data_IF_333509539390
#
_entry.id   IF_333509539390
#
_cell.length_a   1.000
_cell.length_b   1.000
_cell.length_c   1.000
_cell.angle_alpha   90.00
_cell.angle_beta   90.00
_cell.angle_gamma   90.00
#
_symmetry.space_group_name_H-M   'P 1'
#
loop_
_entity.id
_entity.type
_entity.pdbx_description
1 polymer ?
#
# COMPACT_ATOMS: atom_id res chain seq x y z
N UNK A 1 9.67 -1.67 17.48
CA UNK A 1 8.46 -2.49 16.63
C UNK A 1 8.75 -4.07 15.57
N UNK A 2 8.49 -4.94 15.86
CA UNK A 2 9.13 -6.39 15.36
C UNK A 2 8.00 -6.63 14.31
N UNK A 3 8.79 -6.25 13.49
CA UNK A 3 8.28 -6.17 11.73
C UNK A 3 8.75 -7.26 10.76
N UNK A 4 7.87 -8.21 9.86
CA UNK A 4 8.43 -9.32 9.35
C UNK A 4 8.13 -9.64 8.04
N UNK A 5 8.73 -10.07 7.21
CA UNK A 5 8.26 -10.81 5.86
C UNK A 5 8.22 -12.20 5.80
N UNK A 6 6.99 -12.32 4.84
CA UNK A 6 6.94 -13.52 4.15
C UNK A 6 6.76 -13.47 2.35
N UNK A 7 7.61 -14.39 1.53
CA UNK A 7 8.00 -13.90 0.55
C UNK A 7 7.43 -15.48 -0.25
N UNK A 8 6.76 -15.55 -1.23
CA UNK A 8 5.89 -17.01 -1.71
C UNK A 8 7.16 -17.72 -2.59
N UNK A 9 7.74 -16.74 -3.39
CA UNK A 9 7.98 -16.75 -4.61
C UNK A 9 9.39 -18.23 -4.31
N UNK A 10 9.30 -19.07 -5.44
CA UNK A 10 10.16 -20.21 -5.39
C UNK A 10 11.58 -20.26 -6.04
N UNK A 11 11.46 -19.01 -6.36
CA UNK A 11 12.82 -18.58 -7.28
C UNK A 11 14.39 -18.17 -5.72
N UNK A 12 15.01 -18.84 -6.27
CA UNK A 12 16.68 -18.97 -5.83
C UNK A 12 16.92 -17.59 -5.24
N UNK A 13 16.51 -16.83 -6.13
CA UNK A 13 16.93 -15.29 -5.99
C UNK A 13 15.42 -14.37 -5.28
N UNK A 14 14.45 -15.19 -4.45
CA UNK A 14 12.97 -14.77 -4.57
C UNK A 14 13.36 -12.95 -3.37
N UNK A 15 14.25 -13.04 -2.61
CA UNK A 15 14.05 -11.58 -1.69
C UNK A 15 15.62 -11.37 -2.19
N UNK A 16 15.59 -9.67 -2.96
CA UNK A 16 16.81 -9.62 -3.27
C UNK A 16 17.30 -8.08 -2.83
N UNK A 17 18.31 -8.06 -3.04
CA UNK A 17 19.11 -6.74 -2.12
C UNK A 17 19.86 -6.07 -3.48
N UNK A 18 19.56 -4.83 -3.85
CA UNK A 18 20.60 -4.49 -4.88
C UNK A 18 21.23 -3.37 -4.58
N UNK A 19 22.46 -3.27 -4.65
CA UNK A 19 23.35 -2.46 -4.45
C UNK A 19 24.27 -2.82 -3.05
N UNK A 20 25.28 -2.03 -2.60
CA UNK A 20 26.13 -2.72 -1.88
C UNK A 20 25.51 -2.34 -0.25
N UNK A 21 25.36 -2.92 0.53
CA UNK A 21 24.43 -2.64 1.97
C UNK A 21 23.14 -2.79 2.04
N UNK A 22 22.82 -3.68 1.24
CA UNK A 22 20.99 -3.85 1.18
C UNK A 22 20.27 -4.68 2.46
N UNK A 23 20.86 -3.73 3.35
CA UNK A 23 20.43 -4.65 5.04
C UNK A 23 19.03 -3.97 5.17
N UNK A 24 18.32 -5.26 5.91
CA UNK A 24 16.72 -5.01 5.96
C UNK A 24 16.89 -5.26 7.60
N UNK A 25 16.17 -4.33 8.05
CA UNK A 25 15.88 -4.29 9.82
C UNK A 25 15.04 -5.12 9.89
N UNK A 26 14.83 -6.04 10.19
CA UNK A 26 13.03 -7.18 10.35
C UNK A 26 13.12 -7.92 11.21
N UNK A 27 12.17 -8.53 12.08
CA UNK A 27 12.49 -9.88 13.07
C UNK A 27 11.99 -10.96 12.73
N UNK A 28 11.57 -11.03 11.05
CA UNK A 28 11.57 -12.40 10.74
C UNK A 28 11.62 -12.01 8.85
N UNK A 29 12.18 -12.84 8.65
CA UNK A 29 11.83 -13.08 7.05
C UNK A 29 12.10 -14.60 6.49
N UNK A 30 10.71 -15.05 6.19
CA UNK A 30 10.62 -16.37 5.92
C UNK A 30 9.96 -16.52 4.16
N UNK A 31 11.05 -17.24 3.66
CA UNK A 31 11.15 -17.14 2.11
C UNK A 31 10.92 -18.73 1.21
N UNK A 32 10.15 -18.75 0.45
CA UNK A 32 9.65 -20.28 -0.22
C UNK A 32 11.03 -20.51 -0.85
N UNK A 33 11.74 -20.06 -1.68
CA UNK A 33 12.67 -20.17 -2.29
C UNK A 33 14.24 -19.29 -1.67
N UNK A 34 15.10 -18.92 -2.26
CA UNK A 34 16.40 -18.69 -1.58
C UNK A 34 16.35 -16.70 -1.60
N UNK A 35 17.20 -16.38 -0.81
CA UNK A 35 17.54 -14.89 -0.90
C UNK A 35 19.10 -14.67 -1.63
N UNK A 36 18.99 -13.45 -2.84
CA UNK A 36 20.06 -13.11 -3.09
C UNK A 36 20.17 -11.61 -2.57
N UNK A 37 21.10 -11.75 -0.81
CA UNK A 37 21.23 -10.51 -0.52
C UNK A 37 22.57 -10.23 0.08
N UNK A 38 23.34 -9.33 -0.34
CA UNK A 38 24.42 -8.58 -0.46
C UNK A 38 24.24 -7.30 0.79
N UNK A 39 24.71 -7.92 2.15
CA UNK A 39 24.66 -6.68 3.06
C UNK A 39 25.94 -7.14 4.26
N UNK A 40 27.25 -7.22 3.62
CA UNK A 40 28.35 -6.75 3.76
C UNK A 40 28.91 -7.28 5.35
N UNK A 41 28.32 -8.24 5.38
CA UNK A 41 27.84 -9.18 6.75
C UNK A 41 27.38 -8.10 8.40
N UNK A 42 26.53 -7.31 7.87
CA UNK A 42 25.40 -6.67 8.75
C UNK A 42 24.01 -7.07 8.87
N UNK A 43 23.98 -8.52 8.85
CA UNK A 43 22.58 -8.99 8.85
C UNK A 43 21.82 -8.95 9.97
N UNK A 44 20.99 -7.93 10.32
CA UNK A 44 20.40 -7.77 11.76
C UNK A 44 19.35 -9.95 11.93
N UNK A 45 19.34 -10.32 11.07
CA UNK A 45 18.22 -11.67 11.04
C UNK A 45 18.74 -12.47 9.66
N UNK A 46 19.02 -13.58 10.07
CA UNK A 46 19.03 -14.11 8.97
C UNK A 46 17.84 -14.42 8.46
N UNK A 47 17.59 -14.72 6.48
CA UNK A 47 15.96 -15.15 6.50
C UNK A 47 16.06 -16.93 6.56
N UNK A 48 14.75 -17.37 6.76
CA UNK A 48 14.31 -18.29 7.13
C UNK A 48 13.66 -19.07 5.79
N UNK A 49 14.60 -19.81 4.84
CA UNK A 49 14.75 -20.40 3.22
C UNK A 49 14.01 -21.51 3.57
N UNK A 50 13.16 -21.97 2.65
CA UNK A 50 12.39 -23.19 1.97
C UNK A 50 11.22 -22.98 2.96
N UNK A 51 10.75 -22.11 3.61
CA UNK A 51 9.36 -22.33 4.27
C UNK A 51 8.45 -22.26 3.76
N UNK A 52 7.18 -23.26 3.63
CA UNK A 52 5.83 -23.32 3.40
C UNK A 52 5.06 -22.08 2.90
N UNK A 53 4.84 -21.86 1.38
CA UNK A 53 3.89 -20.62 0.61
C UNK A 53 2.89 -20.40 1.66
N UNK A 54 2.85 -19.09 2.04
CA UNK A 54 1.85 -18.99 2.89
C UNK A 54 0.54 -18.54 1.66
N UNK A 55 -0.72 -18.39 2.44
CA UNK A 55 -1.84 -18.56 1.59
C UNK A 55 -2.51 -16.69 1.73
N UNK A 56 -2.78 -15.75 0.75
CA UNK A 56 -3.22 -14.63 0.78
C UNK A 56 -4.16 -14.61 1.94
N UNK A 57 -4.13 -13.90 3.34
CA UNK A 57 -4.37 -13.54 4.24
C UNK A 57 -5.85 -12.96 4.55
N UNK A 58 -5.83 -12.10 3.37
CA UNK A 58 -6.59 -11.48 2.63
C UNK A 58 -8.02 -11.78 1.73
N UNK A 59 -7.97 -12.93 1.12
CA UNK A 59 -8.53 -13.86 0.57
C UNK A 59 -9.82 -13.91 0.59
N UNK A 60 -10.21 -13.90 1.98
CA UNK A 60 -11.97 -13.94 2.23
C UNK A 60 -12.54 -12.59 2.38
N UNK A 61 -11.52 -11.82 2.31
CA UNK A 61 -12.59 -10.18 2.20
C UNK A 61 -13.05 -9.76 0.70
N UNK A 62 -14.53 -10.06 0.94
CA UNK A 62 -15.03 -9.35 -0.35
C UNK A 62 -15.04 -8.08 -0.48
N UNK A 63 -14.64 -8.04 -2.03
CA UNK A 63 -14.49 -6.85 -2.85
C UNK A 63 -15.63 -5.65 -2.82
N UNK A 64 -15.32 -4.55 -2.90
CA UNK A 64 -16.54 -3.66 -2.58
C UNK A 64 -17.46 -3.91 -3.74
N UNK A 65 -18.60 -4.04 -3.73
CA UNK A 65 -19.68 -3.98 -5.41
C UNK A 65 -19.89 -2.24 -5.62
N UNK A 66 -19.27 -2.49 -6.53
CA UNK A 66 -19.46 -1.04 -7.50
C UNK A 66 -20.36 -1.23 -8.25
N UNK A 67 -21.54 -2.54 -8.39
CA UNK A 67 -22.73 -1.95 -9.15
C UNK A 67 -23.53 -1.51 -8.36
N UNK A 68 -23.91 -1.45 -7.06
CA UNK A 68 -24.74 -0.85 -6.02
C UNK A 68 -24.35 0.29 -5.42
N UNK A 69 -22.60 1.33 -5.62
CA UNK A 69 -22.34 1.75 -5.27
C UNK A 69 -22.99 3.06 -5.50
N UNK A 70 -23.44 3.84 -4.85
CA UNK A 70 -23.51 5.32 -5.54
C UNK A 70 -22.22 6.32 -5.80
N UNK A 71 -22.57 7.18 -6.92
CA UNK A 71 -21.29 8.27 -7.49
C UNK A 71 -21.16 9.00 -6.49
N UNK A 72 -19.85 9.20 -6.36
CA UNK A 72 -18.92 10.32 -5.16
C UNK A 72 -18.85 11.39 -5.90
N UNK A 73 -18.32 12.15 -5.26
CA UNK A 73 -18.15 13.99 -6.06
C UNK A 73 -17.04 13.60 -7.06
N UNK A 74 -17.02 15.08 -7.42
CA UNK A 74 -15.52 15.15 -8.11
C UNK A 74 -15.13 14.30 -10.23
N UNK A 75 -16.05 13.52 -10.24
CA UNK A 75 -16.02 12.45 -11.24
C UNK A 75 -15.67 13.21 -12.76
N UNK A 76 -15.01 14.13 -12.88
CA UNK A 76 -14.86 15.05 -13.61
C UNK A 76 -12.89 15.63 -13.77
N UNK A 77 -12.31 15.29 -12.33
CA UNK A 77 -11.57 16.36 -12.20
C UNK A 77 -10.16 15.90 -12.61
N UNK A 78 -9.68 16.79 -13.68
CA UNK A 78 -8.23 16.88 -13.43
C UNK A 78 -7.85 18.34 -12.86
N UNK A 79 -6.74 18.41 -11.66
CA UNK A 79 -6.30 19.26 -11.28
C UNK A 79 -5.18 20.00 -11.11
N UNK A 80 -5.03 21.48 -11.44
CA UNK A 80 -3.56 21.89 -11.51
C UNK A 80 -3.78 23.14 -10.64
N UNK A 81 -3.82 23.36 -9.33
CA UNK A 81 -4.04 24.99 -8.49
C UNK A 81 -3.78 24.65 -7.33
N UNK A 82 -4.81 25.45 -6.64
CA UNK A 82 -4.97 25.78 -5.43
C UNK A 82 -6.41 25.80 -4.94
N UNK A 83 -6.66 24.63 -5.18
CA UNK A 83 -8.50 24.36 -4.42
C UNK A 83 -8.33 23.67 -3.14
N UNK A 84 -9.64 23.74 -2.88
CA UNK A 84 -9.89 22.94 -1.64
C UNK A 84 -10.75 21.61 -2.09
N UNK A 85 -10.36 20.63 -2.02
CA UNK A 85 -11.54 19.53 -2.80
C UNK A 85 -11.97 18.46 -1.45
N UNK A 86 -13.31 18.43 -2.03
CA UNK A 86 -13.97 17.15 -0.89
C UNK A 86 -14.05 15.92 -1.27
N UNK A 87 -14.08 15.12 -1.46
CA UNK A 87 -14.26 13.59 -1.63
C UNK A 87 -15.41 12.49 -1.31
N UNK A 88 -16.97 12.55 -1.33
CA UNK A 88 -17.54 11.71 -0.80
C UNK A 88 -17.31 10.61 -1.57
N UNK A 89 -17.55 9.57 -0.17
CA UNK A 89 -17.67 8.19 -0.79
C UNK A 89 -18.17 7.76 -1.53
N UNK A 90 -18.09 6.68 -2.78
CA UNK A 90 -19.08 6.77 -4.01
C UNK A 90 -17.52 6.31 -5.22
N UNK A 91 -18.02 5.70 -6.25
CA UNK A 91 -18.04 5.51 -7.10
C UNK A 91 -17.19 7.47 -8.51
N UNK A 92 -15.79 6.81 -8.24
CA UNK A 92 -15.03 8.06 -8.75
C UNK A 92 -14.88 7.95 -10.29
N UNK A 93 -15.32 8.13 -11.41
CA UNK A 93 -15.35 8.39 -12.91
C UNK A 93 -14.75 8.64 -13.74
N UNK A 94 -13.80 10.26 -12.92
CA UNK A 94 -13.46 10.66 -13.90
C UNK A 94 -11.70 10.34 -14.39
N UNK A 95 -11.03 10.80 -14.88
CA UNK A 95 -8.78 10.84 -14.79
C UNK A 95 -9.11 11.93 -13.15
N UNK A 96 -8.10 11.38 -12.41
CA UNK A 96 -8.76 11.76 -11.04
C UNK A 96 -6.69 12.69 -10.54
N UNK A 97 -6.48 13.59 -10.53
CA UNK A 97 -5.30 13.71 -11.01
C UNK A 97 -4.84 15.13 -10.25
N UNK A 98 -4.24 15.19 -9.03
CA UNK A 98 -3.96 16.12 -7.32
C UNK A 98 -2.49 16.53 -7.85
N UNK A 99 -2.56 17.61 -7.96
CA UNK A 99 -0.97 17.78 -8.32
C UNK A 99 -1.21 20.05 -6.91
N UNK A 100 0.22 20.48 -7.49
CA UNK A 100 0.28 21.83 -7.00
C UNK A 100 0.16 21.78 -5.59
N UNK A 101 -0.42 22.81 -5.30
CA UNK A 101 -0.64 23.09 -3.91
C UNK A 101 -2.17 22.57 -3.15
N UNK A 102 -3.28 21.91 -4.08
CA UNK A 102 -4.21 21.45 -3.48
C UNK A 102 -4.47 20.93 -2.29
N UNK A 103 -5.68 21.30 -1.55
CA UNK A 103 -5.81 20.88 -0.42
C UNK A 103 -7.14 19.43 -0.44
N UNK A 104 -7.29 18.42 -0.33
CA UNK A 104 -7.87 17.10 -1.04
C UNK A 104 -8.35 16.80 0.81
N UNK A 105 -9.47 16.58 1.14
CA UNK A 105 -10.03 15.69 1.83
C UNK A 105 -10.94 14.93 1.42
N UNK A 106 -10.48 13.19 2.21
CA UNK A 106 -11.85 12.01 1.61
C UNK A 106 -12.27 11.94 3.04
N UNK A 107 -14.06 12.20 2.69
CA UNK A 107 -14.84 11.53 3.69
C UNK A 107 -14.50 10.29 4.14
N UNK A 108 -14.67 10.12 5.43
CA UNK A 108 -14.71 7.81 5.98
C UNK A 108 -15.56 7.71 4.78
N UNK A 109 -15.40 6.56 4.23
CA UNK A 109 -16.01 5.49 3.55
C UNK A 109 -15.02 4.37 2.34
N UNK A 110 -15.92 4.39 1.46
CA UNK A 110 -15.34 3.25 0.10
C UNK A 110 -15.44 4.41 -0.31
N UNK A 111 -13.75 5.12 -1.25
CA UNK A 111 -13.73 5.37 -2.34
C UNK A 111 -13.19 4.54 -3.75
N UNK A 112 -14.07 4.69 -5.03
CA UNK A 112 -13.76 3.58 -5.86
C UNK A 112 -13.25 4.46 -7.27
N UNK A 113 -11.86 4.40 -7.33
CA UNK A 113 -11.24 4.89 -8.53
C UNK A 113 -11.29 4.11 -9.76
N UNK A 114 -12.42 4.85 -10.57
CA UNK A 114 -12.74 3.39 -11.46
C UNK A 114 -11.33 3.62 -13.06
N UNK A 115 -10.63 4.70 -12.84
CA UNK A 115 -9.17 5.05 -14.32
C UNK A 115 -7.97 5.15 -13.26
N UNK A 116 -7.70 4.85 -12.25
CA UNK A 116 -6.82 5.01 -10.91
C UNK A 116 -7.13 6.59 -10.44
N UNK A 117 -5.80 6.64 -9.77
CA UNK A 117 -5.75 7.72 -9.07
C UNK A 117 -4.23 7.96 -8.80
N UNK A 118 -3.88 9.71 -9.08
CA UNK A 118 -2.83 10.06 -9.42
C UNK A 118 -2.29 11.25 -8.46
N UNK A 119 -1.57 11.00 -7.54
CA UNK A 119 -1.06 12.29 -6.82
C UNK A 119 0.29 12.76 -6.60
N UNK A 120 0.35 14.34 -7.54
CA UNK A 120 1.89 14.35 -7.67
C UNK A 120 2.31 15.71 -6.69
N UNK A 121 0.77 16.21 -6.08
CA UNK A 121 1.56 17.51 -5.18
C UNK A 121 0.81 17.71 -4.17
N UNK A 122 0.31 18.74 -3.80
CA UNK A 122 -0.68 19.04 -2.68
C UNK A 122 -0.62 18.51 -0.98
N UNK A 123 -1.81 18.72 0.02
CA UNK A 123 -2.30 17.91 0.65
C UNK A 123 -3.14 17.27 0.88
N UNK A 124 -3.50 15.80 1.11
CA UNK A 124 -4.15 14.68 0.98
C UNK A 124 -4.20 14.20 2.58
N UNK A 125 -5.74 14.32 2.66
CA UNK A 125 -6.03 14.11 4.10
C UNK A 125 -7.78 12.83 4.12
N UNK A 126 -7.30 12.11 4.94
CA UNK A 126 -8.38 11.44 5.37
C UNK A 126 -8.35 10.29 6.35
N UNK A 127 -9.76 9.99 7.21
CA UNK A 127 -9.85 8.87 7.86
C UNK A 127 -10.67 8.20 8.02
N UNK A 128 -10.75 6.54 7.98
CA UNK A 128 -11.98 5.83 7.98
C UNK A 128 -12.07 5.99 6.59
N UNK A 129 -10.98 5.64 5.66
CA UNK A 129 -10.94 5.79 4.07
C UNK A 129 -10.96 4.28 3.12
N UNK A 130 -11.51 3.50 2.43
CA UNK A 130 -10.50 2.63 1.78
C UNK A 130 -10.63 3.43 0.38
N UNK A 131 -9.60 3.07 -0.13
CA UNK A 131 -9.69 3.51 -1.74
C UNK A 131 -9.36 2.37 -2.09
N UNK A 132 -10.46 2.19 -2.96
CA UNK A 132 -10.71 0.42 -4.13
C UNK A 132 -10.50 0.84 -5.35
N UNK A 133 -9.50 0.22 -6.27
CA UNK A 133 -9.11 -0.20 -7.66
C UNK A 133 -10.23 -0.95 -8.42
N UNK A 134 -11.03 -1.11 -9.12
CA UNK A 134 -12.01 -2.37 -9.49
C UNK A 134 -10.90 -2.99 -10.73
N UNK A 135 -10.27 -2.07 -10.96
CA UNK A 135 -9.73 -3.21 -12.32
C UNK A 135 -10.35 -3.61 -13.37
N UNK A 136 -10.82 -2.77 -14.73
CA UNK A 136 -11.24 -3.44 -15.30
C UNK A 136 -10.62 -3.66 -16.55
N UNK A 137 -9.71 -2.61 -17.16
CA UNK A 137 -9.22 -2.37 -18.58
C UNK A 137 -8.03 -1.92 -18.67
N UNK A 138 -6.93 -1.29 -18.27
CA UNK A 138 -5.99 -0.90 -18.15
C UNK A 138 -4.82 -0.69 -17.57
N UNK A 139 -3.75 0.57 -17.77
CA UNK A 139 -3.21 1.27 -16.78
C UNK A 139 -3.33 1.96 -15.54
N UNK A 140 -4.26 1.69 -15.32
CA UNK A 140 -5.30 2.64 -14.54
C UNK A 140 -4.56 1.75 -12.72
N UNK A 141 -3.45 2.68 -12.20
CA UNK A 141 -3.15 2.14 -10.87
C UNK A 141 -2.99 3.48 -9.96
N UNK A 142 -2.65 3.19 -8.80
CA UNK A 142 -2.14 4.50 -7.27
C UNK A 142 -0.95 4.86 -7.78
N UNK A 143 -0.63 6.09 -7.82
CA UNK A 143 0.46 6.94 -8.59
C UNK A 143 0.26 8.12 -7.36
N UNK A 144 1.67 8.03 -6.09
CA UNK A 144 1.48 9.13 -5.37
C UNK A 144 3.04 9.19 -5.12
N UNK A 145 3.58 10.56 -5.63
CA UNK A 145 4.54 11.15 -5.20
C UNK A 145 4.59 12.82 -5.73
N UNK A 146 6.02 13.41 -6.32
CA UNK A 146 6.30 15.12 -6.41
C UNK A 146 6.29 15.96 -5.14
N UNK A 147 6.17 15.56 -4.48
CA UNK A 147 5.87 16.31 -3.00
C UNK A 147 4.83 16.27 -2.14
N UNK A 148 4.14 15.77 -2.67
CA UNK A 148 2.94 15.36 -2.13
C UNK A 148 2.84 15.39 -0.45
N UNK A 149 1.60 15.68 0.27
CA UNK A 149 1.53 15.35 1.73
C UNK A 149 0.56 14.66 2.21
N UNK A 150 0.59 13.27 2.57
CA UNK A 150 -0.61 12.58 2.50
C UNK A 150 -0.48 12.29 4.07
N UNK A 151 -1.56 12.44 4.41
CA UNK A 151 -2.03 11.55 6.00
C UNK A 151 -3.42 11.16 5.80
N UNK A 152 -3.73 9.13 5.83
CA UNK A 152 -4.63 8.77 5.18
C UNK A 152 -4.90 7.77 6.81
N UNK A 153 -5.41 7.51 6.83
CA UNK A 153 -6.11 6.19 7.92
C UNK A 153 -7.07 5.25 7.47
N UNK A 154 -6.76 4.13 7.46
CA UNK A 154 -8.31 3.19 7.13
C UNK A 154 -8.72 3.13 8.02
N UNK A 155 -10.30 2.53 8.07
CA UNK A 155 -11.64 2.34 9.12
C UNK A 155 -10.56 1.49 10.29
N UNK A 156 -11.68 2.30 11.06
CA UNK A 156 -10.97 1.01 12.51
C UNK A 156 -12.36 0.18 12.96
N UNK A 157 -13.17 -0.02 11.92
CA UNK A 157 -14.72 -0.65 11.58
C UNK A 157 -15.17 -0.90 10.23
N UNK A 158 -16.49 -1.97 10.59
CA UNK A 158 -16.60 -1.93 9.18
C UNK A 158 -16.64 -3.03 8.45
N UNK A 159 -16.66 -3.43 7.25
CA UNK A 159 -16.38 -4.53 6.67
C UNK A 159 -15.20 -4.32 5.81
N UNK A 160 -14.21 -3.37 5.91
CA UNK A 160 -13.09 -2.73 5.37
C UNK A 160 -12.05 -1.90 6.27
N UNK A 161 -12.55 -2.41 7.48
CA UNK A 161 -11.37 -2.25 8.67
C UNK A 161 -10.22 -2.89 8.22
N UNK A 162 -9.61 -2.23 8.41
CA UNK A 162 -7.94 -1.51 8.65
C UNK A 162 -7.36 -1.82 7.02
N UNK A 163 -8.50 -1.52 5.72
CA UNK A 163 -7.58 -1.59 4.51
C UNK A 163 -8.13 -0.35 4.39
N UNK A 164 -6.38 0.29 3.73
CA UNK A 164 -6.36 1.74 2.63
C UNK A 164 -6.39 1.19 1.63
N UNK A 165 -5.66 1.06 1.03
CA UNK A 165 -5.68 1.15 -0.61
C UNK A 165 -5.53 -1.20 -0.82
N UNK A 166 -6.49 -0.82 -2.11
CA UNK A 166 -7.39 -1.59 -2.33
C UNK A 166 -6.51 -2.14 -4.14
N UNK A 167 -6.48 -2.84 -5.00
CA UNK A 167 -7.09 -3.07 -6.14
C UNK A 167 -7.34 -4.58 -6.40
N UNK A 168 -8.69 -4.43 -7.21
CA UNK A 168 -9.31 -5.65 -7.77
C UNK A 168 -8.42 -6.99 -7.59
N UNK A 169 -8.68 -8.09 -7.54
CA UNK A 169 -8.16 -9.37 -7.48
C UNK A 169 -8.07 -9.99 -9.02
N UNK A 170 -9.10 -9.53 -9.63
CA UNK A 170 -8.66 -9.56 -11.21
C UNK A 170 -8.07 -8.69 -12.03
N UNK A 171 -7.14 -7.80 -11.33
CA UNK A 171 -6.02 -6.85 -11.64
C UNK A 171 -5.31 -7.91 -12.58
N UNK A 172 -5.06 -7.50 -13.97
CA UNK A 172 -3.75 -8.22 -14.52
C UNK A 172 -2.40 -7.82 -14.09
N UNK A 173 -1.25 -9.12 -14.04
CA UNK A 173 -0.01 -8.60 -13.83
C UNK A 173 0.62 -7.84 -15.05
N UNK A 174 0.75 -6.42 -15.21
CA UNK A 174 1.97 -5.44 -15.86
C UNK A 174 2.69 -4.34 -15.08
N UNK A 175 4.00 -4.86 -14.93
CA UNK A 175 4.66 -3.96 -14.20
C UNK A 175 5.15 -2.71 -14.83
N UNK A 176 5.58 -1.43 -14.76
CA UNK A 176 5.15 -0.77 -12.99
C UNK A 176 3.57 -0.90 -12.96
N UNK A 177 2.84 -1.27 -11.66
CA UNK A 177 1.67 -1.16 -11.42
C UNK A 177 1.70 -0.57 -9.91
N UNK A 178 0.98 0.60 -9.30
CA UNK A 178 0.94 1.31 -8.58
C UNK A 178 2.05 1.41 -7.39
N UNK A 179 2.41 2.91 -7.09
CA UNK A 179 3.61 3.77 -6.70
C UNK A 179 3.36 4.35 -6.20
N UNK A 180 4.14 4.19 -4.47
CA UNK A 180 3.68 5.71 -3.93
C UNK A 180 5.64 5.97 -3.66
N UNK A 181 5.71 6.98 -4.64
CA UNK A 181 7.14 7.70 -4.83
C UNK A 181 7.79 8.27 -4.05
N UNK A 182 9.73 8.54 -4.23
CA UNK A 182 9.85 9.40 -3.44
C UNK A 182 9.58 10.80 -3.30
N UNK A 183 9.63 11.89 -2.63
CA UNK A 183 9.94 13.09 -2.25
C UNK A 183 8.37 13.46 -1.57
N UNK A 184 7.43 12.60 -0.87
CA UNK A 184 6.67 12.74 -0.28
C UNK A 184 6.86 12.55 1.57
N UNK A 185 7.85 13.24 1.73
CA UNK A 185 8.71 13.33 3.28
C UNK A 185 7.51 13.89 4.01
N UNK A 186 7.30 13.54 5.60
CA UNK A 186 6.28 14.24 6.35
C UNK A 186 4.88 13.32 6.13
N UNK A 187 5.15 12.56 5.07
CA UNK A 187 3.78 11.86 4.86
C UNK A 187 3.37 10.88 5.74
N UNK A 188 1.97 10.37 6.35
CA UNK A 188 1.95 9.23 7.24
C UNK A 188 0.49 8.27 6.52
N UNK A 189 0.52 6.92 6.91
CA UNK A 189 0.00 6.21 6.06
C UNK A 189 -0.59 5.13 7.05
N UNK A 190 -1.76 4.99 7.40
CA UNK A 190 -2.11 4.06 8.50
C UNK A 190 -3.11 2.69 7.59
N UNK A 191 -2.66 2.01 7.89
CA UNK A 191 -3.31 0.63 6.92
C UNK A 191 -2.87 -0.07 6.15
N UNK A 192 -3.69 -0.81 5.13
CA UNK A 192 -3.24 -2.02 4.51
C UNK A 192 -3.15 -1.81 3.60
N UNK A 193 -2.37 -2.40 2.21
CA UNK A 193 -2.22 -1.97 0.80
C UNK A 193 -1.93 -3.28 0.16
N UNK A 194 -3.42 -3.67 -0.20
CA UNK A 194 -3.55 -5.11 -0.81
C UNK A 194 -3.61 -4.87 -2.64
N UNK A 195 -2.67 -5.31 -2.95
CA UNK A 195 -2.27 -5.61 -4.43
C UNK A 195 -2.09 -6.49 -4.94
N UNK A 196 -2.84 -7.55 -4.58
CA UNK A 196 -2.56 -9.12 -4.92
C UNK A 196 -2.16 -9.70 -5.94
N UNK A 197 -1.94 -9.33 -7.01
CA UNK A 197 -1.41 -9.77 -8.39
C UNK A 197 -0.77 -8.53 -9.39
N UNK A 198 -0.36 -7.39 -8.68
CA UNK A 198 0.45 -6.32 -9.69
C UNK A 198 1.44 -6.36 -8.75
N UNK A 199 2.26 -5.58 -9.24
CA UNK A 199 3.65 -5.01 -8.44
C UNK A 199 3.56 -4.07 -7.87
N UNK A 200 4.01 -3.21 -6.37
CA UNK A 200 4.14 -2.57 -6.06
C UNK A 200 5.46 -1.71 -5.42
N UNK A 201 5.32 -0.30 -5.81
CA UNK A 201 7.22 0.32 -5.87
C UNK A 201 6.49 1.24 -4.54
N UNK A 202 7.62 0.66 -3.55
CA UNK A 202 7.74 1.76 -2.57
C UNK A 202 8.72 2.71 -2.09
N UNK A 203 8.84 3.54 -2.68
CA UNK A 203 10.01 4.96 -2.47
C UNK A 203 9.79 6.05 -1.64
N UNK A 204 11.02 6.24 -1.45
CA UNK A 204 11.47 7.82 -0.09
C UNK A 204 11.33 7.43 1.53
N UNK A 205 11.68 8.23 1.44
CA UNK A 205 10.83 8.23 3.16
C UNK A 205 9.93 8.94 3.99
N UNK A 206 8.97 8.11 3.68
CA UNK A 206 7.88 9.05 4.45
C UNK A 206 8.27 8.65 5.99
N UNK A 207 7.46 9.69 6.88
CA UNK A 207 8.51 9.71 8.31
C UNK A 207 7.36 8.83 8.94
N UNK A 208 7.03 7.49 8.10
CA UNK A 208 6.73 6.33 9.02
C UNK A 208 7.04 5.64 10.30
N UNK A 209 8.68 6.48 11.06
CA UNK A 209 9.08 5.85 11.91
C UNK A 209 9.15 7.10 13.12
N UNK A 210 8.27 8.36 12.79
CA UNK A 210 8.27 8.64 13.41
C UNK A 210 6.30 9.49 14.43
N UNK A 211 5.75 8.55 13.82
CA UNK A 211 4.57 8.88 14.54
C UNK A 211 3.51 7.43 14.67
N UNK A 212 4.10 7.21 16.52
CA UNK A 212 4.13 6.86 17.44
C UNK A 212 2.90 5.32 17.35
N UNK A 213 1.71 5.83 16.20
CA UNK A 213 0.53 5.56 15.84
C UNK A 213 -0.09 4.94 14.82
N UNK A 214 0.71 4.71 13.92
CA UNK A 214 0.99 4.31 12.50
C UNK A 214 1.40 2.80 11.99
N UNK A 215 0.84 2.29 11.21
CA UNK A 215 1.03 0.80 11.05
C UNK A 215 0.70 0.54 9.48
N UNK A 216 1.41 -0.48 9.09
CA UNK A 216 0.82 -0.71 7.53
C UNK A 216 1.67 -2.65 7.31
N UNK A 217 0.23 -2.86 6.43
CA UNK A 217 0.37 -4.25 6.11
C UNK A 217 0.32 -4.08 4.80
N UNK A 218 1.41 -4.90 4.19
CA UNK A 218 1.17 -5.02 2.56
C UNK A 218 1.52 -6.60 1.73
N UNK A 219 0.34 -6.65 1.32
CA UNK A 219 0.15 -7.86 0.34
C UNK A 219 0.58 -7.55 -0.71
N UNK A 220 1.63 -8.06 -2.02
CA UNK A 220 1.39 -7.35 -3.31
C UNK A 220 2.22 -8.49 -4.14
N UNK A 221 2.01 -9.30 -5.42
CA UNK A 221 2.59 -9.90 -5.51
C UNK A 221 4.28 -9.83 -5.99
N UNK A 222 4.93 -8.48 -6.33
CA UNK A 222 6.27 -8.01 -5.93
C UNK A 222 5.84 -7.19 -5.60
N UNK A 223 7.12 -6.70 -4.29
CA UNK A 223 7.52 -5.67 -3.65
C UNK A 223 9.08 -4.88 -4.30
N UNK A 224 9.13 -3.77 -4.53
CA UNK A 224 10.42 -3.17 -5.00
C UNK A 224 10.26 -1.90 -3.64
N UNK A 225 11.42 -1.86 -3.01
CA UNK A 225 11.34 -0.78 -2.41
C UNK A 225 13.04 -0.11 -2.31
N UNK A 226 12.73 0.96 -2.56
CA UNK A 226 13.91 1.83 -3.13
C UNK A 226 13.91 3.66 -2.09
N UNK A 227 15.12 3.13 -2.02
CA UNK A 227 16.09 4.58 -1.22
C UNK A 227 16.59 4.05 0.12
N UNK A 228 16.83 5.25 0.75
CA UNK A 228 17.80 5.80 2.00
C UNK A 228 16.85 5.44 3.17
N UNK A 229 15.67 5.04 3.16
CA UNK A 229 14.42 4.77 3.83
C UNK A 229 15.37 3.76 4.92
N UNK A 230 15.06 4.37 6.66
CA UNK A 230 15.16 3.83 7.66
C UNK A 230 13.91 3.32 7.25
N UNK A 231 13.39 2.29 6.99
CA UNK A 231 12.33 0.99 6.62
C UNK A 231 11.83 0.52 8.23
N UNK A 232 11.53 1.30 8.83
CA UNK A 232 10.62 1.37 9.76
C UNK A 232 9.00 0.95 8.98
N UNK A 233 9.58 0.26 7.85
CA UNK A 233 7.94 -0.93 6.95
C UNK A 233 7.51 -1.81 8.16
N UNK A 234 6.11 -1.55 8.47
CA UNK A 234 4.90 -2.45 9.22
C UNK A 234 5.10 -2.35 11.04
N UNK A 235 5.33 -1.56 11.30
CA UNK A 235 4.13 -2.02 12.46
C UNK A 235 3.32 -2.67 12.22
N UNK A 236 2.73 -3.55 13.17
CA UNK A 236 2.28 -4.41 12.85
C UNK A 236 0.72 -3.53 13.12
N UNK A 237 -0.09 -4.23 12.58
CA UNK A 237 -1.98 -3.54 12.66
C UNK A 237 -1.95 -3.80 14.54
N UNK A 238 -2.53 -2.85 14.97
CA UNK A 238 -3.08 -2.65 16.06
C UNK A 238 -4.22 -3.81 15.94
N UNK A 239 -4.36 -4.87 17.22
CA UNK A 239 -5.37 -6.10 17.05
C UNK A 239 -6.90 -5.84 17.14
N UNK A 240 -7.35 -4.71 17.01
CA UNK A 240 -8.78 -3.77 16.78
C UNK A 240 -8.69 -3.35 15.14
N UNK A 241 -7.53 -3.31 14.91
CA UNK A 241 -7.50 -2.92 13.37
C UNK A 241 -6.62 -3.91 12.38
N UNK A 242 -6.09 -5.34 12.71
CA UNK A 242 -5.65 -6.35 11.91
C UNK A 242 -7.35 -6.73 10.97
N UNK A 243 -7.06 -6.25 9.76
CA UNK A 243 -7.86 -7.32 8.70
C UNK A 243 -7.74 -8.69 8.52
N UNK A 244 -6.40 -9.16 8.77
CA UNK A 244 -6.33 -10.62 8.62
C UNK A 244 -7.54 -11.41 9.98
N UNK A 245 -8.51 -12.17 9.11
CA UNK A 245 -9.31 -12.39 9.58
C UNK A 245 -8.82 -14.29 10.33
N UNK A 246 -8.62 -14.27 11.76
CA UNK A 246 -8.22 -15.88 12.09
C UNK A 246 -7.13 -16.07 12.57
N UNK A 247 -6.21 -17.31 13.13
CA UNK A 247 -5.28 -17.46 13.75
C UNK A 247 -4.72 -17.82 12.14
N UNK A 248 -3.31 -16.97 12.08
CA UNK A 248 -2.43 -17.44 11.38
C UNK A 248 -1.49 -18.73 11.81
N UNK A 249 -2.07 -19.59 12.37
CA UNK A 249 -0.98 -20.73 12.78
C UNK A 249 -0.22 -21.08 11.24
N UNK A 250 1.05 -20.48 11.88
CA UNK A 250 2.08 -21.25 10.64
C UNK A 250 3.36 -21.86 12.18
N UNK A 251 2.94 -23.53 11.71
CA UNK A 251 3.82 -24.38 12.24
C UNK A 251 4.93 -24.11 11.40
#
# INVERSE_FOLDING_TARGET
ASCGAMVNSSSDAAFRGLGTNACTNTTYIGITGGDDIDCNDQRQTVPDTGVPAVVDPLIRLVEPDTSIMAMGSNNRMIINGVNTIVYTPGIHTGNHNISGSDVVLFQPGVHVFNNGLTISGGTVTGTGVTIFLPNPTGNKSLDIGGGATINLAAPTSGPYKGMLFWSARSAPYRPPHNKIARGNAGSTYSGTFYFPNEHFDWGGTPDSAAANNTWQLIVARTVSIQGGANTAIMNPPPPDQNPILGPVMVE
#
